data_IF_201027839895
#
_entry.id   IF_201027839895
#
_cell.length_a   1.000
_cell.length_b   1.000
_cell.length_c   1.000
_cell.angle_alpha   90.00
_cell.angle_beta   90.00
_cell.angle_gamma   90.00
#
_symmetry.space_group_name_H-M   'P 1'
#
loop_
_entity.id
_entity.type
_entity.pdbx_description
1 polymer ?
#
# COMPACT_ATOMS: atom_id res chain seq x y z
N UNK A 1 -54.37 -38.57 -20.87
CA UNK A 1 -53.39 -37.92 -19.19
C UNK A 1 -53.73 -36.71 -18.96
N UNK A 2 -53.87 -36.57 -17.83
CA UNK A 2 -54.45 -35.26 -17.06
C UNK A 2 -53.12 -34.81 -16.88
N UNK A 3 -53.16 -33.02 -16.91
CA UNK A 3 -52.81 -32.03 -15.68
C UNK A 3 -52.69 -30.89 -16.30
N UNK A 4 -53.69 -30.30 -14.85
CA UNK A 4 -53.94 -28.19 -14.99
C UNK A 4 -52.95 -27.80 -15.15
N UNK A 5 -52.45 -26.90 -15.12
CA UNK A 5 -51.08 -26.18 -14.61
C UNK A 5 -52.14 -25.15 -14.04
N UNK A 6 -51.87 -24.56 -12.77
CA UNK A 6 -52.34 -23.72 -11.37
C UNK A 6 -51.57 -22.19 -11.73
N UNK A 7 -52.37 -21.08 -11.55
CA UNK A 7 -51.45 -19.92 -11.64
C UNK A 7 -51.19 -19.60 -10.36
N UNK A 8 -49.93 -19.00 -9.97
CA UNK A 8 -49.39 -18.80 -9.19
C UNK A 8 -48.29 -16.77 -9.56
N UNK A 9 -49.79 -15.99 -8.88
CA UNK A 9 -48.64 -14.49 -9.33
C UNK A 9 -48.32 -14.26 -7.52
N UNK A 10 -46.56 -14.77 -7.59
CA UNK A 10 -45.62 -14.49 -6.73
C UNK A 10 -45.64 -12.91 -6.27
N UNK A 11 -45.93 -12.37 -5.18
CA UNK A 11 -45.66 -10.60 -4.77
C UNK A 11 -43.71 -11.10 -4.33
N UNK A 12 -43.19 -10.28 -5.13
CA UNK A 12 -41.94 -10.11 -5.19
C UNK A 12 -41.87 -8.51 -4.13
N UNK A 13 -41.50 -8.85 -2.77
CA UNK A 13 -41.32 -7.62 -1.99
C UNK A 13 -39.51 -7.57 -1.87
N UNK A 14 -39.16 -6.23 -2.41
CA UNK A 14 -38.58 -5.91 -2.75
C UNK A 14 -37.76 -5.51 -1.08
N UNK A 15 -36.96 -6.11 -0.67
CA UNK A 15 -35.87 -5.44 0.84
C UNK A 15 -35.10 -4.31 0.16
N UNK A 16 -35.22 -3.25 0.23
CA UNK A 16 -34.22 -2.19 0.44
C UNK A 16 -33.45 -2.40 2.13
N UNK A 17 -32.06 -3.14 1.76
CA UNK A 17 -31.17 -3.00 3.22
C UNK A 17 -30.09 -1.98 2.70
N UNK A 18 -30.53 -0.37 2.89
CA UNK A 18 -29.53 0.28 3.30
C UNK A 18 -28.37 0.57 3.89
N UNK A 19 -27.71 -0.06 3.09
CA UNK A 19 -26.36 -0.78 3.39
C UNK A 19 -25.94 1.15 3.63
N UNK A 20 -25.79 1.68 5.13
CA UNK A 20 -24.48 2.41 5.52
C UNK A 20 -23.37 2.73 5.52
N UNK A 21 -22.37 2.81 4.40
CA UNK A 21 -21.13 2.75 4.21
C UNK A 21 -20.36 3.97 5.18
N UNK A 22 -20.05 3.28 6.31
CA UNK A 22 -19.62 4.10 7.21
C UNK A 22 -17.33 4.09 6.70
N UNK A 23 -17.38 5.14 6.06
CA UNK A 23 -15.88 5.97 5.71
C UNK A 23 -15.52 5.29 6.95
N UNK A 24 -14.39 3.92 6.51
CA UNK A 24 -13.06 4.03 7.76
C UNK A 24 -12.07 5.64 7.75
N UNK A 25 -11.57 5.76 8.51
CA UNK A 25 -10.72 6.71 8.92
C UNK A 25 -9.50 6.14 7.62
N UNK A 26 -9.44 7.47 7.24
CA UNK A 26 -8.25 7.02 5.44
C UNK A 26 -6.79 7.15 6.71
N UNK A 27 -6.54 5.83 7.12
CA UNK A 27 -4.88 5.69 7.97
C UNK A 27 -3.90 5.85 6.86
N UNK A 28 -4.18 6.65 5.90
CA UNK A 28 -2.96 6.13 4.28
C UNK A 28 -1.60 7.18 4.81
N UNK A 29 -0.44 6.09 4.86
CA UNK A 29 0.66 6.91 4.78
C UNK A 29 1.34 7.16 3.33
N UNK A 30 1.94 8.35 2.85
CA UNK A 30 2.53 8.53 1.58
C UNK A 30 3.06 9.61 1.46
N UNK A 31 3.73 9.74 0.30
CA UNK A 31 4.35 10.82 -0.02
C UNK A 31 5.42 10.44 -1.20
N UNK A 32 6.92 10.71 -0.89
CA UNK A 32 7.89 10.13 -1.91
C UNK A 32 9.46 8.96 -1.46
N UNK A 33 9.97 8.80 -2.07
CA UNK A 33 10.48 7.58 -2.02
C UNK A 33 11.80 7.80 -2.94
N UNK A 34 13.06 8.46 -2.66
CA UNK A 34 14.05 8.64 -3.40
C UNK A 34 14.87 7.33 -2.68
N UNK A 35 15.92 6.98 -3.93
CA UNK A 35 16.55 6.05 -4.02
C UNK A 35 18.02 7.16 -4.61
N UNK A 36 19.41 7.24 -3.51
CA UNK A 36 20.28 7.98 -4.09
C UNK A 36 21.21 7.77 -5.91
N UNK A 37 21.14 6.50 -5.68
CA UNK A 37 21.64 6.41 -7.39
C UNK A 37 20.83 5.49 -8.11
N UNK A 38 19.84 4.50 -7.68
CA UNK A 38 19.11 3.81 -8.59
C UNK A 38 17.58 4.01 -8.13
N UNK A 39 16.65 3.38 -8.98
CA UNK A 39 15.52 3.77 -9.19
C UNK A 39 14.83 2.73 -7.56
N UNK A 40 13.81 3.45 -7.11
CA UNK A 40 12.88 2.16 -6.26
C UNK A 40 12.04 1.29 -7.04
N UNK A 41 12.45 0.52 -6.75
CA UNK A 41 11.74 -0.53 -7.72
C UNK A 41 10.39 -1.59 -6.80
N UNK A 42 10.63 -1.37 -5.30
CA UNK A 42 9.67 -1.97 -4.56
C UNK A 42 9.52 -1.41 -2.96
N UNK A 43 8.69 -1.63 -2.44
CA UNK A 43 8.35 -0.69 -0.58
C UNK A 43 7.62 -1.95 -0.09
N UNK A 44 8.61 -2.70 0.88
CA UNK A 44 7.49 -3.50 1.85
C UNK A 44 7.18 -2.51 3.32
N UNK A 45 6.46 -2.35 3.57
CA UNK A 45 5.94 -1.79 4.98
C UNK A 45 5.22 -2.87 6.20
N UNK A 46 6.73 -2.45 6.98
CA UNK A 46 5.59 -3.29 8.33
C UNK A 46 5.29 -2.19 9.15
N UNK A 47 4.20 -2.70 9.76
CA UNK A 47 3.27 -2.00 10.69
C UNK A 47 3.15 -2.83 12.35
N UNK A 48 3.37 -2.14 12.55
CA UNK A 48 3.72 -2.65 14.25
C UNK A 48 2.51 -2.62 14.59
N UNK A 49 2.11 -4.27 15.63
CA UNK A 49 1.39 -4.93 15.55
C UNK A 49 -0.24 -4.71 14.53
N UNK A 50 0.10 -4.28 13.27
CA UNK A 50 -0.85 -4.08 12.21
C UNK A 50 -0.59 -5.25 10.59
N UNK A 51 -0.98 -4.85 9.75
CA UNK A 51 -1.06 -5.18 8.35
C UNK A 51 0.56 -4.46 8.27
N UNK A 52 1.22 -5.77 7.39
CA UNK A 52 2.73 -5.45 6.73
C UNK A 52 2.06 -5.73 5.43
N UNK A 53 2.77 -5.12 4.20
CA UNK A 53 2.95 -5.42 3.01
C UNK A 53 3.51 -4.58 1.68
N UNK A 54 3.17 -4.85 0.79
CA UNK A 54 4.05 -3.74 -0.61
C UNK A 54 2.85 -2.63 -0.55
N UNK A 55 3.98 -1.11 -0.27
CA UNK A 55 3.72 -0.50 -0.78
C UNK A 55 2.83 0.17 -2.05
N UNK A 56 2.02 0.77 -2.65
CA UNK A 56 1.57 1.35 -3.83
C UNK A 56 2.89 2.37 -4.62
N UNK A 57 3.51 2.34 -5.89
CA UNK A 57 4.71 2.79 -6.21
C UNK A 57 3.88 3.52 -7.67
N UNK A 58 4.07 4.73 -7.62
CA UNK A 58 3.89 5.46 -8.78
C UNK A 58 5.27 6.21 -9.41
N UNK A 59 5.58 6.58 -10.13
CA UNK A 59 6.47 6.91 -11.31
C UNK A 59 6.28 8.29 -11.22
N UNK A 60 7.49 8.83 -10.87
CA UNK A 60 7.37 10.72 -11.17
C UNK A 60 8.37 11.12 -12.53
N UNK A 61 8.59 12.21 -12.41
CA UNK A 61 9.67 12.64 -13.62
C UNK A 61 10.59 12.36 -13.65
N UNK A 62 11.12 12.14 -12.63
CA UNK A 62 12.68 11.90 -11.75
C UNK A 62 12.76 10.03 -11.21
N UNK A 63 13.73 9.29 -12.46
CA UNK A 63 13.22 7.95 -11.73
C UNK A 63 13.75 7.30 -10.60
N UNK A 64 14.64 8.25 -10.14
CA UNK A 64 15.44 8.08 -8.55
C UNK A 64 13.88 8.14 -7.72
N UNK A 65 13.03 8.48 -7.90
CA UNK A 65 11.88 9.60 -7.21
C UNK A 65 10.57 8.44 -7.55
N UNK A 66 9.85 7.94 -6.30
CA UNK A 66 8.35 7.40 -6.90
C UNK A 66 7.82 8.03 -5.66
N UNK A 67 6.52 8.53 -6.13
CA UNK A 67 5.21 8.78 -5.24
C UNK A 67 5.10 7.22 -4.31
N UNK A 68 4.71 6.93 -2.96
CA UNK A 68 4.08 5.93 -2.56
C UNK A 68 2.87 6.09 -1.75
N UNK A 69 2.47 5.13 -1.21
CA UNK A 69 1.10 5.40 -0.16
C UNK A 69 1.02 3.36 0.38
N UNK A 70 0.15 3.59 1.39
CA UNK A 70 0.31 2.37 2.05
C UNK A 70 -0.79 3.04 3.54
N UNK A 71 -1.99 1.67 3.78
CA UNK A 71 -3.02 1.91 4.69
C UNK A 71 -2.19 1.80 6.40
N UNK A 72 -1.31 2.32 6.54
CA UNK A 72 -0.56 1.56 8.08
C UNK A 72 -1.68 1.57 9.19
N UNK A 73 -2.75 1.86 9.35
CA UNK A 73 -3.64 2.03 10.04
C UNK A 73 -3.67 2.72 11.74
N UNK A 74 -2.47 3.66 11.05
CA UNK A 74 -2.84 5.12 12.03
C UNK A 74 -1.53 4.25 13.30
N UNK A 75 -1.17 3.52 13.19
CA UNK A 75 0.04 2.58 13.45
C UNK A 75 1.39 2.98 13.14
N UNK A 76 2.38 2.95 13.82
CA UNK A 76 3.84 2.86 13.93
C UNK A 76 4.22 1.73 13.11
N UNK A 77 5.25 2.21 12.23
CA UNK A 77 5.53 1.51 10.57
C UNK A 77 7.15 1.78 10.56
N UNK A 78 7.99 0.97 9.58
CA UNK A 78 9.12 0.96 9.06
C UNK A 78 9.18 0.26 7.61
N UNK A 79 10.11 1.00 6.84
CA UNK A 79 9.69 0.14 5.35
C UNK A 79 11.07 -0.23 4.93
N UNK A 80 11.17 -1.20 4.04
CA UNK A 80 12.41 -1.57 3.14
C UNK A 80 12.04 -1.52 1.78
N UNK A 81 12.98 -0.40 1.55
CA UNK A 81 13.03 0.00 -0.15
C UNK A 81 13.75 -0.93 -0.48
N UNK A 82 13.42 -1.45 -1.66
CA UNK A 82 13.58 -1.58 -2.85
C UNK A 82 14.87 -1.17 -3.93
N UNK A 83 16.10 -0.78 -4.22
CA UNK A 83 16.53 0.44 -4.96
C UNK A 83 17.43 -0.53 -5.54
N UNK A 84 17.25 -0.68 -7.30
CA UNK A 84 17.52 -0.67 -7.95
C UNK A 84 16.79 -2.65 -8.49
N UNK A 85 17.50 -3.37 -9.37
CA UNK A 85 16.86 -4.66 -9.94
C UNK A 85 15.64 -4.49 -10.31
N UNK A 86 14.45 -5.25 -9.90
CA UNK A 86 12.91 -5.74 -10.46
C UNK A 86 12.11 -5.38 -9.28
N UNK A 87 11.04 -5.47 -9.36
CA UNK A 87 10.08 -5.42 -7.84
C UNK A 87 9.83 -7.05 -7.45
N UNK A 88 10.20 -8.06 -8.36
CA UNK A 88 10.40 -9.40 -7.49
C UNK A 88 12.04 -9.98 -6.57
N UNK A 89 12.92 -8.78 -7.42
CA UNK A 89 14.46 -9.21 -7.04
C UNK A 89 14.99 -8.09 -6.62
N UNK A 90 14.86 -7.15 -5.54
CA UNK A 90 15.81 -6.24 -5.60
C UNK A 90 17.66 -6.10 -5.53
N UNK A 91 17.76 -5.41 -6.13
CA UNK A 91 19.37 -5.05 -6.12
C UNK A 91 19.81 -4.74 -5.02
N UNK A 92 19.33 -4.00 -4.02
CA UNK A 92 19.41 -3.85 -2.47
C UNK A 92 18.27 -3.40 -1.86
N UNK A 93 17.83 -4.18 -0.43
CA UNK A 93 16.86 -4.09 0.28
C UNK A 93 17.48 -3.17 1.09
N UNK A 94 17.29 -1.89 1.78
CA UNK A 94 17.44 -1.15 2.53
C UNK A 94 16.11 -0.71 3.77
N UNK A 95 16.33 -0.81 5.01
CA UNK A 95 15.46 -0.67 6.34
C UNK A 95 15.40 0.69 6.56
N UNK A 96 14.19 1.18 6.77
CA UNK A 96 14.46 2.27 7.41
C UNK A 96 14.24 2.38 8.87
N UNK A 97 14.36 3.94 10.00
CA UNK A 97 14.01 3.73 11.40
C UNK A 97 12.19 3.47 11.42
N UNK A 98 11.65 2.97 12.85
CA UNK A 98 10.30 3.04 13.09
C UNK A 98 10.10 4.52 12.73
N UNK A 99 9.11 4.93 12.40
CA UNK A 99 8.31 6.36 12.20
C UNK A 99 6.30 5.89 12.67
N UNK A 100 6.04 7.01 13.53
CA UNK A 100 4.31 6.94 13.27
C UNK A 100 3.97 7.98 12.42
N UNK A 101 4.89 8.51 11.77
CA UNK A 101 4.51 9.45 10.61
C UNK A 101 5.72 9.64 9.69
N UNK A 102 5.55 10.35 8.38
CA UNK A 102 6.69 11.11 7.45
C UNK A 102 6.03 10.32 6.18
N UNK A 103 6.26 11.14 5.50
CA UNK A 103 5.85 11.55 4.07
C UNK A 103 7.14 10.86 2.72
N UNK A 104 8.41 11.45 3.24
CA UNK A 104 9.87 11.82 2.86
C UNK A 104 10.42 10.13 3.10
N UNK A 105 11.04 9.51 2.34
CA UNK A 105 11.88 8.10 2.25
C UNK A 105 12.93 8.78 1.70
N UNK A 106 14.24 8.83 2.24
CA UNK A 106 15.21 9.01 1.43
C UNK A 106 16.47 8.28 1.86
N UNK A 107 16.90 7.27 0.58
CA UNK A 107 17.59 5.83 0.97
C UNK A 107 19.13 6.17 0.22
N UNK A 108 20.39 6.22 1.06
CA UNK A 108 21.31 5.99 0.50
C UNK A 108 21.54 4.47 -0.18
N UNK A 109 21.59 4.43 -1.18
CA UNK A 109 21.92 2.83 -1.99
C UNK A 109 23.50 2.88 -2.18
N UNK A 110 24.01 3.76 -1.81
CA UNK A 110 25.74 3.59 -2.79
C UNK A 110 26.41 3.74 -1.13
N UNK A 111 28.10 3.23 -1.58
CA UNK A 111 29.28 3.16 -0.57
C UNK A 111 28.81 1.99 0.60
N UNK A 112 29.29 1.91 1.40
CA UNK A 112 29.50 0.67 2.34
C UNK A 112 28.31 1.00 3.38
N UNK A 113 27.57 2.27 4.00
CA UNK A 113 26.97 2.76 4.76
C UNK A 113 25.31 2.87 3.96
N UNK A 114 24.81 1.89 3.90
CA UNK A 114 23.34 1.90 3.67
C UNK A 114 22.34 2.06 4.27
N UNK A 115 21.50 3.19 4.30
CA UNK A 115 20.56 4.19 5.32
C UNK A 115 19.40 4.42 4.59
N UNK A 116 18.43 4.13 5.29
CA UNK A 116 17.06 4.76 4.90
C UNK A 116 16.87 5.48 5.65
N UNK A 117 16.07 6.63 5.80
CA UNK A 117 15.32 7.47 7.04
C UNK A 117 13.80 8.16 6.71
N UNK A 118 12.96 8.00 7.17
CA UNK A 118 11.35 8.13 7.17
C UNK A 118 11.37 10.11 7.98
N UNK A 119 11.27 10.85 6.93
CA UNK A 119 11.26 12.31 7.79
C UNK A 119 9.91 13.00 6.83
#
# INVERSE_FOLDING_TARGET
MKSRAAVAIGAFALVAASMTLTAAPANAAGGTVTCASSTPVGMWVEVQNGTDGFATLSSTANPRVKNWSYNTQGKRFRVYVGCGGTAQTWGSSITSNWSTSGSTISCADVGYNRTCRIG
#
